data_IF_782809545436
#
_entry.id   IF_782809545436
#
_cell.length_a   1.000
_cell.length_b   1.000
_cell.length_c   1.000
_cell.angle_alpha   90.00
_cell.angle_beta   90.00
_cell.angle_gamma   90.00
#
_symmetry.space_group_name_H-M   'P 1'
#
loop_
_entity.id
_entity.type
_entity.pdbx_description
1 polymer ?
#
# COMPACT_ATOMS: atom_id res chain seq x y z
N UNK A 1 6.26 -30.52 3.74
CA UNK A 1 5.75 -29.02 3.44
C UNK A 1 6.45 -28.10 3.01
N UNK A 2 6.44 -27.48 1.80
CA UNK A 2 7.49 -26.74 1.16
C UNK A 2 7.32 -25.00 1.60
N UNK A 3 8.32 -24.66 2.65
CA UNK A 3 8.16 -23.22 3.78
C UNK A 3 8.65 -22.60 2.72
N UNK A 4 7.91 -22.20 1.33
CA UNK A 4 8.07 -20.85 0.38
C UNK A 4 6.74 -20.46 0.00
N UNK A 5 6.06 -20.87 -0.46
CA UNK A 5 5.14 -20.94 -1.64
C UNK A 5 4.07 -20.06 -0.87
N UNK A 6 4.12 -19.43 0.14
CA UNK A 6 3.41 -18.27 0.56
C UNK A 6 4.25 -17.02 0.11
N UNK A 7 5.78 -16.99 0.81
CA UNK A 7 6.87 -16.01 0.32
C UNK A 7 6.71 -15.76 -1.30
N UNK A 8 6.68 -16.55 -2.34
CA UNK A 8 6.66 -16.24 -3.64
C UNK A 8 5.05 -15.45 -3.82
N UNK A 9 4.58 -15.54 -2.99
CA UNK A 9 3.14 -14.89 -3.79
C UNK A 9 3.54 -13.18 -2.93
N UNK A 10 3.95 -12.79 -1.78
CA UNK A 10 4.01 -12.06 -1.32
C UNK A 10 4.36 -10.48 -1.95
N UNK A 11 5.37 -10.43 -3.31
CA UNK A 11 5.55 -9.50 -4.39
C UNK A 11 4.88 -8.49 -4.16
N UNK A 12 3.64 -9.30 -5.05
CA UNK A 12 2.57 -8.12 -5.30
C UNK A 12 2.51 -7.47 -4.08
N UNK A 13 2.12 -7.53 -2.57
CA UNK A 13 1.55 -6.72 -1.84
C UNK A 13 2.37 -5.79 -1.27
N UNK A 14 4.02 -6.57 -1.47
CA UNK A 14 5.41 -5.86 -1.20
C UNK A 14 5.33 -4.41 -2.37
N UNK A 15 5.23 -5.16 -3.51
CA UNK A 15 4.73 -3.98 -4.80
C UNK A 15 3.97 -2.90 -4.55
N UNK A 16 2.48 -3.15 -4.28
CA UNK A 16 1.80 -2.14 -3.58
C UNK A 16 1.90 -1.33 -2.30
N UNK A 17 2.55 -1.78 -1.50
CA UNK A 17 3.03 -1.12 -0.69
C UNK A 17 4.55 -0.08 -1.20
N UNK A 18 5.33 -0.63 -1.73
CA UNK A 18 6.02 0.45 -2.52
C UNK A 18 5.85 1.56 -3.15
N UNK A 19 4.29 0.87 -4.08
CA UNK A 19 3.97 2.34 -4.77
C UNK A 19 3.38 3.39 -3.85
N UNK A 20 2.82 3.14 -2.76
CA UNK A 20 1.92 3.36 -1.55
C UNK A 20 3.14 4.45 -0.70
N UNK A 21 4.09 3.87 -0.76
CA UNK A 21 5.49 4.42 -0.18
C UNK A 21 5.99 5.90 -0.92
N UNK A 22 5.71 6.05 -2.21
CA UNK A 22 5.99 6.44 -3.29
C UNK A 22 5.45 8.26 -3.00
N UNK A 23 3.89 8.09 -2.40
CA UNK A 23 2.66 9.11 -1.98
C UNK A 23 3.43 9.53 -0.68
N UNK A 24 4.29 10.69 -0.75
CA UNK A 24 4.91 10.92 0.89
C UNK A 24 3.89 11.35 1.86
N UNK A 25 2.57 11.75 1.40
CA UNK A 25 1.83 12.15 3.07
C UNK A 25 1.04 10.50 3.22
N UNK A 26 2.08 9.45 2.69
CA UNK A 26 0.88 8.30 3.90
C UNK A 26 1.76 7.88 4.79
N UNK A 27 2.89 8.43 5.39
CA UNK A 27 3.57 8.19 6.44
C UNK A 27 3.18 8.47 7.20
N UNK A 28 2.75 7.29 8.40
CA UNK A 28 2.31 6.95 9.89
C UNK A 28 2.47 8.36 10.66
N UNK A 29 3.56 8.68 10.56
CA UNK A 29 4.63 9.89 11.24
C UNK A 29 3.04 10.81 11.71
N UNK A 30 3.11 11.23 9.79
CA UNK A 30 1.85 12.94 9.90
C UNK A 30 1.36 12.82 10.33
N UNK A 31 0.03 11.92 10.42
CA UNK A 31 -1.13 11.64 10.58
C UNK A 31 -1.54 10.93 12.43
N UNK A 32 -2.36 11.95 13.01
CA UNK A 32 -2.83 11.77 14.31
C UNK A 32 -4.08 11.14 14.58
N UNK A 33 -4.87 10.67 13.64
CA UNK A 33 -6.16 10.42 13.50
C UNK A 33 -5.98 8.61 12.69
N UNK A 34 -6.75 7.53 13.05
CA UNK A 34 -6.68 6.41 12.19
C UNK A 34 -7.70 6.64 10.86
N UNK A 35 -8.44 7.64 11.36
CA UNK A 35 -9.76 7.39 10.27
C UNK A 35 -9.08 8.04 8.72
N UNK A 36 -7.98 9.46 9.36
CA UNK A 36 -7.23 9.67 8.04
C UNK A 36 -6.45 9.11 7.39
N UNK A 37 -5.82 8.21 8.19
CA UNK A 37 -4.87 7.32 7.56
C UNK A 37 -5.53 6.63 6.93
N UNK A 38 -6.61 5.90 6.90
CA UNK A 38 -7.08 4.84 6.31
C UNK A 38 -7.76 5.58 5.04
N UNK A 39 -8.36 6.78 5.11
CA UNK A 39 -8.76 7.31 4.29
C UNK A 39 -7.26 7.64 2.91
N UNK A 40 -6.27 8.12 3.00
CA UNK A 40 -5.79 8.26 2.69
C UNK A 40 -4.52 6.64 1.99
N UNK A 41 -4.90 5.44 2.71
CA UNK A 41 -4.87 4.84 2.11
C UNK A 41 -5.51 4.17 0.28
N UNK A 42 -6.87 4.78 1.12
CA UNK A 42 -8.54 4.48 -0.56
C UNK A 42 -7.83 5.10 -0.98
N UNK A 43 -7.72 6.59 -0.91
CA UNK A 43 -6.85 7.79 -2.18
C UNK A 43 -5.86 7.51 -3.14
N UNK A 44 -5.03 6.39 -2.41
CA UNK A 44 -3.57 5.95 -2.89
C UNK A 44 -4.07 4.70 -3.58
N UNK A 45 -4.96 3.88 -3.06
CA UNK A 45 -5.37 2.87 -4.03
C UNK A 45 -6.23 3.07 -5.10
N UNK A 46 -7.07 4.16 -5.05
CA UNK A 46 -7.79 4.94 -6.09
C UNK A 46 -7.09 5.81 -7.06
N UNK A 47 -6.01 6.32 -6.97
CA UNK A 47 -4.76 6.33 -7.35
C UNK A 47 -3.89 5.90 -8.51
N UNK A 48 -3.87 4.15 -7.48
CA UNK A 48 -3.33 3.45 -8.89
C UNK A 48 -3.97 2.30 -9.85
N UNK A 49 -5.30 2.54 -9.33
CA UNK A 49 -6.35 2.10 -10.22
C UNK A 49 -6.81 3.06 -11.49
N UNK A 50 -6.44 4.25 -11.10
CA UNK A 50 -6.54 5.19 -12.54
C UNK A 50 -5.49 5.31 -13.37
N UNK A 51 -4.45 4.74 -12.33
CA UNK A 51 -3.57 4.92 -13.53
C UNK A 51 -2.93 3.63 -14.55
N UNK A 52 -3.56 2.59 -13.83
CA UNK A 52 -3.08 1.45 -14.41
C UNK A 52 -4.45 1.32 -15.59
N UNK A 53 -5.55 2.07 -15.49
CA UNK A 53 -6.36 2.28 -17.03
C UNK A 53 -6.34 2.90 -17.81
#
# INVERSE_FOLDING_TARGET
GRALRRYRRRWKVERLFAWLHQYRRWVTRHERQVENFLGFVHLGCICILLRHF
#
